data_IF_541558688177
#
_entry.id   IF_541558688177
#
_cell.length_a   1.000
_cell.length_b   1.000
_cell.length_c   1.000
_cell.angle_alpha   90.00
_cell.angle_beta   90.00
_cell.angle_gamma   90.00
#
_symmetry.space_group_name_H-M   'P 1'
#
loop_
_entity.id
_entity.type
_entity.pdbx_description
1 polymer ?
#
# COMPACT_ATOMS: atom_id res chain seq x y z
N UNK A 1 -21.70 18.04 -1.64
CA UNK A 1 -21.99 16.55 -1.10
C UNK A 1 -21.63 17.12 0.30
N UNK A 2 -22.37 16.51 1.04
CA UNK A 2 -21.61 16.68 2.36
C UNK A 2 -21.58 15.87 2.89
N UNK A 3 -19.70 16.32 3.78
CA UNK A 3 -19.10 14.85 4.43
C UNK A 3 -19.75 14.12 5.26
N UNK A 4 -20.12 13.06 4.31
CA UNK A 4 -20.94 12.06 5.42
C UNK A 4 -19.49 11.11 6.09
N UNK A 5 -19.81 11.93 7.46
CA UNK A 5 -18.62 11.14 9.02
C UNK A 5 -19.06 9.67 8.70
N UNK A 6 -17.61 8.92 8.58
CA UNK A 6 -17.68 7.21 8.33
C UNK A 6 -18.60 7.37 10.15
N UNK A 7 -19.09 6.70 9.80
CA UNK A 7 -19.97 5.96 10.92
C UNK A 7 -19.22 4.85 11.55
N UNK A 8 -19.28 4.45 13.23
CA UNK A 8 -18.85 3.11 13.19
C UNK A 8 -18.72 1.58 12.75
N UNK A 9 -19.66 1.42 12.51
CA UNK A 9 -20.34 0.47 11.21
C UNK A 9 -19.61 0.47 9.72
N UNK A 10 -19.56 1.77 9.60
CA UNK A 10 -18.36 1.41 8.20
C UNK A 10 -17.18 1.29 8.36
N UNK A 11 -16.18 2.11 9.62
CA UNK A 11 -15.10 2.06 9.77
C UNK A 11 -14.47 0.27 10.16
N UNK A 12 -15.73 -0.33 10.58
CA UNK A 12 -15.49 -1.78 11.07
C UNK A 12 -15.78 -2.47 10.13
N UNK A 13 -16.43 -2.24 8.73
CA UNK A 13 -16.41 -2.82 7.72
C UNK A 13 -15.22 -2.89 6.57
N UNK A 14 -14.48 -1.56 6.90
CA UNK A 14 -13.73 -1.00 5.83
C UNK A 14 -11.98 -2.07 7.12
N UNK A 15 -12.41 -1.90 7.99
CA UNK A 15 -11.20 -2.77 9.00
C UNK A 15 -11.35 -4.40 8.80
N UNK A 16 -12.61 -5.08 8.48
CA UNK A 16 -12.60 -6.47 8.21
C UNK A 16 -12.32 -6.25 6.75
N UNK A 17 -12.70 -5.60 5.60
CA UNK A 17 -11.23 -5.78 4.50
C UNK A 17 -10.27 -5.64 4.52
N UNK A 18 -9.50 -4.94 5.49
CA UNK A 18 -8.25 -4.88 5.78
C UNK A 18 -7.64 -6.05 6.01
N UNK A 19 -8.68 -6.66 7.02
CA UNK A 19 -7.98 -8.09 7.90
C UNK A 19 -8.31 -9.51 6.47
N UNK A 20 -9.03 -9.09 5.78
CA UNK A 20 -9.25 -10.30 4.78
C UNK A 20 -8.54 -9.93 3.80
N UNK A 21 -8.14 -8.90 3.66
CA UNK A 21 -6.76 -8.50 2.54
C UNK A 21 -5.14 -8.63 3.30
N UNK A 22 -5.04 -8.31 4.28
CA UNK A 22 -4.24 -8.93 4.60
C UNK A 22 -3.69 -10.15 5.25
N UNK A 23 -4.72 -11.32 4.91
CA UNK A 23 -4.70 -12.35 5.58
C UNK A 23 -4.20 -13.26 4.16
N UNK A 24 -4.55 -12.90 2.71
CA UNK A 24 -4.56 -13.18 1.63
C UNK A 24 -3.71 -13.00 1.27
N UNK A 25 -2.96 -11.68 1.47
CA UNK A 25 -1.33 -11.31 1.35
C UNK A 25 -0.75 -11.76 1.86
N UNK A 26 -0.74 -12.00 2.82
CA UNK A 26 -0.09 -13.01 3.72
C UNK A 26 0.59 -14.41 2.87
N UNK A 27 -0.39 -15.05 3.03
CA UNK A 27 -0.75 -16.29 2.23
C UNK A 27 0.40 -16.70 1.01
N UNK A 28 -0.02 -14.88 -0.05
CA UNK A 28 0.69 -15.21 -1.85
C UNK A 28 2.57 -14.61 -0.98
N UNK A 29 2.39 -13.83 -0.22
CA UNK A 29 3.88 -13.17 -0.06
C UNK A 29 4.43 -14.68 0.54
N UNK A 30 4.04 -14.77 1.73
CA UNK A 30 4.87 -16.17 2.38
C UNK A 30 5.24 -17.32 1.86
N UNK A 31 4.54 -17.25 0.51
CA UNK A 31 4.69 -18.64 -0.84
C UNK A 31 6.40 -18.04 -1.87
N UNK A 32 5.49 -16.68 -1.90
CA UNK A 32 6.91 -15.66 -2.72
C UNK A 32 8.09 -15.64 -2.17
N UNK A 33 8.19 -15.03 -1.08
CA UNK A 33 9.35 -15.27 -0.15
C UNK A 33 10.07 -16.54 0.57
N UNK A 34 9.44 -17.32 0.10
CA UNK A 34 9.94 -18.85 1.00
C UNK A 34 10.16 -18.37 2.32
N UNK A 35 9.07 -18.10 3.13
CA UNK A 35 9.66 -17.08 4.36
C UNK A 35 8.15 -17.10 5.40
N UNK A 36 8.73 -17.14 6.42
CA UNK A 36 7.04 -16.86 7.44
C UNK A 36 6.05 -15.71 7.80
N UNK A 37 6.88 -14.67 6.56
CA UNK A 37 6.24 -13.62 6.62
C UNK A 37 5.13 -13.21 6.66
N UNK A 38 4.39 -11.98 7.68
CA UNK A 38 2.88 -12.46 8.26
C UNK A 38 2.28 -10.92 7.51
N UNK A 39 1.45 -10.66 6.63
CA UNK A 39 1.14 -9.03 7.25
C UNK A 39 -0.43 -8.66 8.25
N UNK A 40 0.14 -7.53 9.45
CA UNK A 40 -0.92 -7.34 10.22
C UNK A 40 -1.30 -6.12 10.06
N UNK A 41 -3.37 -5.79 9.90
CA UNK A 41 -3.63 -4.67 9.76
C UNK A 41 -3.19 -3.72 11.20
N UNK A 42 -2.94 -3.51 11.98
CA UNK A 42 -3.46 -2.59 12.93
C UNK A 42 -4.10 -1.48 13.08
N UNK A 43 -4.24 -0.72 11.83
CA UNK A 43 -5.28 0.46 11.72
C UNK A 43 -5.94 0.58 10.56
N UNK A 44 -6.99 1.08 10.82
CA UNK A 44 -7.59 1.28 9.14
C UNK A 44 -8.12 2.82 9.79
N UNK A 45 -7.96 3.64 8.90
CA UNK A 45 -8.47 5.30 8.75
C UNK A 45 -8.68 5.97 7.97
N UNK A 46 -9.29 7.02 7.54
CA UNK A 46 -9.75 7.74 6.77
C UNK A 46 -9.36 9.34 7.09
N UNK A 47 -8.07 9.42 6.32
CA UNK A 47 -7.28 10.48 6.30
C UNK A 47 -7.26 11.47 4.97
N UNK A 48 -7.06 12.99 5.67
CA UNK A 48 -6.67 13.71 4.47
C UNK A 48 -5.78 13.51 3.69
N UNK A 49 -5.23 14.21 2.54
CA UNK A 49 -4.17 14.17 2.08
C UNK A 49 -3.02 15.12 2.52
N UNK A 50 -3.31 15.88 3.18
CA UNK A 50 -2.05 16.83 4.64
C UNK A 50 -1.78 15.74 5.57
N UNK A 51 -2.66 15.09 5.80
CA UNK A 51 -2.50 13.99 7.38
C UNK A 51 -1.31 13.20 6.49
N UNK A 52 -1.27 12.53 5.69
CA UNK A 52 -1.16 11.20 5.12
C UNK A 52 0.63 11.97 4.85
N UNK A 53 0.77 12.78 4.71
CA UNK A 53 2.83 12.79 4.50
C UNK A 53 3.22 13.22 5.98
N UNK A 54 2.62 13.50 6.58
CA UNK A 54 3.06 13.38 8.38
C UNK A 54 3.12 12.11 8.90
N UNK A 55 1.94 11.33 8.65
CA UNK A 55 2.24 9.98 8.99
C UNK A 55 3.02 9.07 8.66
N UNK A 56 3.60 9.25 7.26
CA UNK A 56 4.59 9.06 7.34
C UNK A 56 6.34 9.45 6.82
N UNK A 57 6.36 10.10 7.96
CA UNK A 57 7.88 11.09 8.73
C UNK A 57 7.60 12.34 8.02
N UNK A 58 6.42 13.08 7.01
CA UNK A 58 6.73 14.16 6.65
C UNK A 58 6.86 14.01 5.32
N UNK A 59 6.50 15.59 4.70
CA UNK A 59 6.58 15.58 3.05
C UNK A 59 7.91 15.26 2.16
N UNK A 60 8.98 15.87 3.20
CA UNK A 60 10.53 15.19 2.53
C UNK A 60 10.81 14.42 3.00
N UNK A 61 10.58 12.89 3.45
CA UNK A 61 10.76 12.03 3.73
C UNK A 61 10.91 11.15 2.68
N UNK A 62 12.33 10.53 2.27
CA UNK A 62 11.99 9.48 1.12
C UNK A 62 11.33 8.08 1.52
N UNK A 63 10.53 7.90 0.32
CA UNK A 63 9.54 6.74 0.18
C UNK A 63 9.91 5.86 -0.81
N UNK A 64 9.66 4.73 -1.00
CA UNK A 64 9.29 3.81 -1.91
C UNK A 64 7.90 3.89 -2.13
N UNK A 65 7.35 4.19 -3.18
CA UNK A 65 6.12 3.88 -3.72
C UNK A 65 5.93 3.18 -4.85
N UNK A 66 4.01 1.97 -4.62
CA UNK A 66 4.30 1.46 -5.56
C UNK A 66 2.38 2.08 -5.91
N UNK A 67 2.52 1.85 -7.04
CA UNK A 67 1.10 2.63 -7.12
C UNK A 67 0.60 1.92 -8.61
N UNK A 68 -0.61 1.59 -8.32
CA UNK A 68 -1.45 1.29 -9.12
C UNK A 68 -3.12 1.95 -9.20
N UNK A 69 -3.66 1.56 -10.77
CA UNK A 69 -4.76 2.01 -11.08
C UNK A 69 -6.16 1.13 -10.68
N UNK A 70 -7.62 0.79 -10.20
CA UNK A 70 -8.35 0.35 -10.16
C UNK A 70 -9.36 0.51 -10.96
N UNK A 71 -10.48 -0.12 -11.91
CA UNK A 71 -11.20 0.31 -12.77
C UNK A 71 -12.25 -1.10 -12.33
N UNK A 72 -13.67 -0.56 -12.90
CA UNK A 72 -14.71 -1.12 -13.07
C UNK A 72 -16.20 -0.78 -12.56
N UNK A 73 -16.89 -1.12 -11.89
CA UNK A 73 -18.36 -0.11 -11.50
C UNK A 73 -17.41 0.67 -10.37
N UNK A 74 -17.36 1.16 -9.94
CA UNK A 74 -15.73 2.26 -9.38
C UNK A 74 -14.83 2.00 -9.51
N UNK A 75 -13.80 3.16 -9.65
CA UNK A 75 -12.31 3.35 -9.85
C UNK A 75 -11.60 4.15 -9.11
N UNK A 76 -10.20 4.22 -8.81
CA UNK A 76 -9.42 4.75 -8.18
C UNK A 76 -8.02 4.44 -8.45
N UNK A 77 -7.42 4.80 -7.01
CA UNK A 77 -6.12 4.68 -7.34
C UNK A 77 -5.77 4.26 -5.68
N UNK A 78 -4.54 3.29 -5.73
CA UNK A 78 -4.13 2.54 -4.51
C UNK A 78 -2.35 2.68 -4.40
N UNK A 79 -2.09 3.39 -3.45
CA UNK A 79 -0.86 3.29 -3.35
C UNK A 79 -0.25 2.25 -2.14
N UNK A 80 1.03 1.45 -2.09
CA UNK A 80 1.44 0.70 -1.38
C UNK A 80 2.68 1.75 -1.17
N UNK A 81 2.99 2.02 -0.14
CA UNK A 81 4.45 2.94 0.64
C UNK A 81 5.42 2.49 1.50
N UNK A 82 6.02 1.95 1.70
CA UNK A 82 7.19 2.55 2.47
C UNK A 82 8.46 3.07 2.82
N UNK A 83 8.76 3.19 4.10
CA UNK A 83 9.99 3.61 4.65
C UNK A 83 10.84 2.85 4.00
N UNK A 84 12.45 3.76 3.67
CA UNK A 84 13.21 3.07 3.08
C UNK A 84 13.93 1.85 3.67
N UNK A 85 13.78 1.91 4.81
CA UNK A 85 14.43 0.45 5.61
C UNK A 85 13.41 -0.13 5.32
N UNK A 86 12.26 -0.25 5.56
CA UNK A 86 11.32 -1.36 5.24
C UNK A 86 11.61 -1.98 4.28
N UNK A 87 11.71 -0.90 2.99
CA UNK A 87 12.12 -1.32 1.48
C UNK A 87 13.14 -2.15 1.22
N UNK A 88 14.41 -1.76 1.91
CA UNK A 88 15.11 -2.59 1.89
C UNK A 88 15.20 -3.76 2.18
N UNK A 89 14.53 -4.18 3.70
CA UNK A 89 14.03 -5.22 3.88
C UNK A 89 13.20 -6.34 3.31
N UNK A 90 12.14 -5.99 2.57
CA UNK A 90 11.75 -6.46 2.15
C UNK A 90 11.83 -6.94 0.86
N UNK A 91 12.73 -5.96 0.24
CA UNK A 91 13.62 -6.51 -1.49
C UNK A 91 14.46 -7.45 -1.11
N UNK A 92 15.57 -7.11 -0.29
CA UNK A 92 17.11 -8.24 0.31
C UNK A 92 15.76 -9.26 0.80
N UNK A 93 14.78 -9.59 1.62
CA UNK A 93 14.18 -10.65 1.26
C UNK A 93 13.80 -11.26 0.50
N UNK A 94 13.34 -10.48 -0.52
CA UNK A 94 12.64 -10.83 -1.73
C UNK A 94 14.17 -11.94 -2.61
N UNK A 95 14.96 -11.27 -2.72
CA UNK A 95 16.22 -11.48 -3.57
C UNK A 95 17.94 -11.84 -2.96
N UNK A 96 17.51 -12.17 -1.84
CA UNK A 96 18.50 -12.55 -0.95
C UNK A 96 19.72 -11.49 -0.51
N UNK A 97 19.73 -10.26 -0.53
CA UNK A 97 20.38 -9.41 -0.54
C UNK A 97 20.40 -8.37 1.10
N UNK A 98 21.85 -8.27 1.41
CA UNK A 98 21.75 -7.48 2.33
C UNK A 98 22.00 -5.80 1.58
N UNK A 99 21.63 -4.73 2.28
CA UNK A 99 22.43 -3.30 1.64
C UNK A 99 22.62 -3.13 2.57
N UNK A 100 24.23 -2.23 2.23
CA UNK A 100 25.38 -1.51 3.27
C UNK A 100 25.17 -0.32 3.47
N UNK A 101 26.17 0.46 4.23
CA UNK A 101 26.01 1.70 4.13
C UNK A 101 26.32 2.54 3.30
N UNK A 102 26.58 2.21 2.26
CA UNK A 102 26.68 2.09 1.15
C UNK A 102 25.64 2.44 -0.18
N UNK A 103 24.56 2.25 0.66
CA UNK A 103 23.26 2.19 -0.57
C UNK A 103 22.68 3.93 -0.46
N UNK A 104 22.59 4.03 -1.71
CA UNK A 104 22.67 5.11 -2.31
C UNK A 104 21.29 5.12 -3.10
N UNK A 105 20.77 3.86 -3.62
CA UNK A 105 19.43 3.69 -4.68
C UNK A 105 19.25 2.33 -5.30
N UNK A 106 17.96 1.91 -5.24
CA UNK A 106 17.41 0.69 -5.68
C UNK A 106 17.89 0.62 -6.80
N UNK A 107 18.47 -0.47 -7.03
CA UNK A 107 18.80 -0.58 -8.80
C UNK A 107 17.21 -1.55 -9.72
N UNK A 108 17.35 -1.80 -10.99
CA UNK A 108 16.21 -2.63 -11.97
C UNK A 108 15.90 -3.69 -10.56
N UNK A 109 16.58 -4.81 -10.08
CA UNK A 109 15.74 -6.02 -9.56
C UNK A 109 15.20 -5.26 -8.24
N UNK A 110 15.93 -4.85 -7.70
CA UNK A 110 15.07 -4.22 -6.33
C UNK A 110 13.70 -3.63 -6.57
N UNK A 111 13.80 -2.46 -7.96
CA UNK A 111 12.25 -1.94 -7.77
C UNK A 111 11.50 -3.05 -8.55
N UNK A 112 12.07 -4.09 -9.11
CA UNK A 112 11.26 -4.80 -9.66
C UNK A 112 10.56 -5.90 -8.15
N UNK A 113 11.04 -6.52 -7.58
CA UNK A 113 11.10 -6.85 -6.16
C UNK A 113 10.04 -6.22 -5.37
N UNK A 114 10.01 -4.79 -5.21
CA UNK A 114 9.47 -4.11 -4.67
C UNK A 114 7.70 -4.12 -4.92
N UNK A 115 7.57 -4.16 -6.66
CA UNK A 115 6.89 -3.53 -7.54
C UNK A 115 5.70 -5.00 -7.27
N UNK A 116 6.47 -6.42 -7.09
CA UNK A 116 5.96 -7.57 -7.13
C UNK A 116 5.62 -7.58 -5.17
N UNK A 117 6.14 -7.12 -5.10
CA UNK A 117 5.70 -7.32 -3.22
C UNK A 117 3.95 -6.27 -3.00
N UNK A 118 3.88 -4.63 -4.05
CA UNK A 118 3.05 -4.15 -3.92
C UNK A 118 1.94 -4.58 -4.40
N UNK A 119 2.30 -5.07 -6.01
CA UNK A 119 1.22 -5.74 -6.49
C UNK A 119 0.16 -6.91 -5.83
N UNK A 120 0.93 -7.46 -5.42
CA UNK A 120 -0.01 -8.86 -4.58
C UNK A 120 -0.60 -8.15 -3.10
N UNK A 121 -0.12 -7.33 -2.54
CA UNK A 121 -0.65 -6.33 -1.20
C UNK A 121 -1.77 -5.56 -2.06
N UNK A 122 -1.87 -4.93 -2.98
CA UNK A 122 -2.66 -3.98 -3.52
C UNK A 122 -3.97 -5.29 -4.04
N UNK A 123 -3.69 -6.08 -4.83
CA UNK A 123 -4.59 -6.78 -5.40
C UNK A 123 -5.02 -7.84 -4.36
N UNK A 124 -4.94 -8.09 -3.42
CA UNK A 124 -5.32 -8.81 -2.61
C UNK A 124 -6.48 -8.05 -1.43
N UNK A 125 -6.80 -6.84 -1.64
CA UNK A 125 -6.85 -5.28 -0.96
C UNK A 125 -8.12 -5.17 -1.77
N UNK A 126 -7.98 -5.21 -3.35
CA UNK A 126 -8.74 -4.75 -4.01
C UNK A 126 -9.72 -5.99 -4.09
N UNK A 127 -9.17 -7.19 -4.43
CA UNK A 127 -10.17 -8.61 -4.43
C UNK A 127 -11.04 -8.70 -3.18
N UNK A 128 -10.50 -8.25 -1.87
CA UNK A 128 -11.22 -8.59 -0.90
C UNK A 128 -12.66 -7.22 -1.05
N UNK A 129 -11.96 -6.05 -1.22
CA UNK A 129 -13.41 -5.19 -1.83
C UNK A 129 -13.99 -5.73 -2.65
N UNK A 130 -13.71 -6.16 -3.54
CA UNK A 130 -14.85 -6.41 -4.84
C UNK A 130 -15.34 -7.71 -4.35
N UNK A 131 -15.22 -8.59 -3.22
CA UNK A 131 -15.41 -9.71 -2.47
C UNK A 131 -16.89 -9.74 -1.59
N UNK A 132 -16.35 -8.39 -0.69
CA UNK A 132 -17.02 -8.21 0.50
C UNK A 132 -18.50 -7.09 0.08
N UNK A 133 -18.48 -6.62 -1.42
CA UNK A 133 -19.31 -5.47 -1.72
C UNK A 133 -19.92 -5.70 -3.37
N UNK A 134 -19.22 -7.03 -3.69
CA UNK A 134 -20.05 -7.82 -5.14
C UNK A 134 -19.73 -6.59 -6.01
N UNK A 135 -18.46 -5.89 -5.84
CA UNK A 135 -18.32 -4.87 -6.93
C UNK A 135 -17.13 -5.43 -7.89
N UNK A 136 -17.48 -5.43 -9.33
CA UNK A 136 -16.61 -5.79 -10.33
C UNK A 136 -15.76 -5.05 -10.29
N UNK A 137 -14.11 -5.19 -9.92
CA UNK A 137 -12.98 -4.49 -9.99
C UNK A 137 -12.07 -4.84 -10.61
N UNK A 138 -10.93 -4.23 -11.56
CA UNK A 138 -9.86 -4.69 -11.67
C UNK A 138 -8.60 -3.84 -11.64
N UNK A 139 -7.49 -4.31 -11.54
CA UNK A 139 -6.44 -3.77 -11.07
C UNK A 139 -5.37 -4.04 -12.54
N UNK A 140 -4.91 -2.23 -12.65
CA UNK A 140 -3.99 -2.21 -13.47
C UNK A 140 -2.28 -2.78 -13.17
N UNK A 141 -1.72 -2.99 -14.29
CA UNK A 141 -0.57 -3.44 -13.22
C UNK A 141 0.32 -1.89 -12.93
N UNK A 142 1.06 -2.61 -12.06
CA UNK A 142 1.37 -1.44 -11.03
C UNK A 142 2.84 -0.54 -11.43
N UNK A 143 2.84 0.64 -11.13
CA UNK A 143 4.16 1.58 -11.52
C UNK A 143 5.16 1.67 -9.66
N UNK A 144 6.45 1.90 -10.00
CA UNK A 144 7.24 2.01 -9.19
C UNK A 144 8.01 3.37 -8.92
N UNK A 145 7.94 3.85 -8.23
CA UNK A 145 8.88 5.06 -7.91
C UNK A 145 9.17 5.41 -6.26
N UNK A 146 10.84 6.11 -6.09
CA UNK A 146 11.59 6.11 -5.25
C UNK A 146 11.70 7.92 -4.95
N UNK A 147 11.03 8.82 -4.29
CA UNK A 147 10.86 9.77 -4.16
C UNK A 147 10.61 10.78 -2.82
N UNK A 148 10.43 11.51 -2.72
CA UNK A 148 10.11 12.47 -1.42
C UNK A 148 8.29 12.00 -1.16
N UNK A 149 7.57 11.87 0.02
CA UNK A 149 6.56 11.43 0.46
C UNK A 149 5.60 12.52 -0.41
N UNK A 150 6.04 13.82 0.07
CA UNK A 150 5.49 15.27 -0.90
C UNK A 150 4.56 15.05 -2.68
N UNK A 151 6.10 13.89 -2.88
CA UNK A 151 6.22 14.15 -4.32
C UNK A 151 4.87 12.81 -4.65
N UNK A 152 5.37 11.77 -4.17
CA UNK A 152 4.49 10.63 -4.31
C UNK A 152 3.29 10.90 -4.00
N UNK A 153 2.16 11.71 -2.99
CA UNK A 153 1.03 12.22 -2.68
C UNK A 153 0.85 13.00 -3.83
N UNK A 154 1.52 13.73 -4.33
CA UNK A 154 1.20 14.93 -5.45
C UNK A 154 0.33 14.58 -6.51
N UNK A 155 0.44 13.03 -6.94
CA UNK A 155 -0.32 12.41 -8.15
C UNK A 155 -1.65 12.06 -7.90
N UNK A 156 -2.27 11.19 -6.24
CA UNK A 156 -3.30 11.28 -5.96
C UNK A 156 -4.16 12.48 -6.09
N UNK A 157 -3.79 13.87 -5.07
CA UNK A 157 -3.99 14.94 -4.98
C UNK A 157 -4.20 15.14 -6.08
N UNK A 158 -3.68 15.63 -7.53
CA UNK A 158 -3.83 16.06 -8.61
C UNK A 158 -5.08 14.94 -9.70
N UNK A 159 -5.10 13.78 -9.17
CA UNK A 159 -6.14 12.74 -10.02
C UNK A 159 -7.46 12.94 -9.28
N UNK A 160 -7.18 12.77 -7.95
CA UNK A 160 -8.55 12.57 -7.30
C UNK A 160 -8.97 13.20 -6.20
N UNK A 161 -7.88 14.81 -6.29
CA UNK A 161 -8.51 16.09 -5.59
C UNK A 161 -9.59 16.64 -5.89
N UNK A 162 -10.38 16.79 -7.06
CA UNK A 162 -11.60 17.11 -7.05
C UNK A 162 -12.70 16.23 -6.75
N UNK A 163 -12.50 15.12 -6.51
CA UNK A 163 -13.46 13.94 -6.05
C UNK A 163 -13.42 14.22 -4.40
N UNK A 164 -12.53 14.45 -4.15
CA UNK A 164 -12.49 14.26 -2.45
C UNK A 164 -10.92 14.20 -1.93
N UNK A 165 -11.12 15.11 -0.74
CA UNK A 165 -9.66 15.19 0.26
C UNK A 165 -9.28 14.19 0.95
N UNK A 166 -9.96 12.92 0.88
CA UNK A 166 -9.76 12.15 1.98
C UNK A 166 -8.97 10.96 1.53
N UNK A 167 -8.45 9.70 2.10
CA UNK A 167 -7.79 8.25 1.38
C UNK A 167 -8.41 7.41 2.42
N UNK A 168 -8.63 6.15 2.41
CA UNK A 168 -8.61 4.90 3.48
C UNK A 168 -7.09 4.98 3.31
N UNK A 169 -7.08 4.74 4.50
CA UNK A 169 -5.04 4.52 5.47
C UNK A 169 -5.42 2.96 5.21
N UNK A 170 -4.23 2.30 5.36
CA UNK A 170 -4.37 0.51 5.57
C UNK A 170 -3.29 0.79 6.08
N UNK A 171 -2.91 1.03 7.37
CA UNK A 171 -1.58 0.47 8.10
C UNK A 171 -1.02 -0.47 8.47
N UNK A 172 -0.27 -1.64 7.85
CA UNK A 172 0.00 -2.70 7.27
C UNK A 172 1.80 -2.83 8.21
N UNK A 173 2.00 -4.27 9.06
CA UNK A 173 2.83 -3.90 9.38
C UNK A 173 3.34 -5.82 9.03
N UNK A 174 4.81 -5.76 8.63
CA UNK A 174 5.58 -7.07 8.38
C UNK A 174 5.87 -7.86 8.87
N UNK A 175 5.88 -8.24 9.39
CA UNK A 175 6.33 -8.92 10.39
C UNK A 175 7.06 -10.54 10.46
N UNK A 176 7.91 -11.21 10.38
CA UNK A 176 8.90 -12.35 10.33
C UNK A 176 8.80 -13.29 11.73
N UNK A 177 7.99 -14.24 11.13
CA UNK A 177 7.95 -15.57 12.08
C UNK A 177 9.51 -16.31 12.39
N UNK A 178 10.45 -15.53 13.20
CA UNK A 178 11.21 -16.40 13.79
C UNK A 178 11.11 -17.73 13.77
#
# INVERSE_FOLDING_TARGET
>A
MKDQELTSMKLDVLREIGNIGAGNATTALSVMLNSGLRVEVPVVKVLKFDEIADMIGGPDTVVAAVLTHFTGEVSGMTLFVLELEEAKNLAGTMLNKTYGDDFTTFDHMDKSALKEIGNILMSSYISSISTLTNLKLSIAPPAICVDMAGSVLSLPISELGQIGDKALIIDSKFLDNE
#
